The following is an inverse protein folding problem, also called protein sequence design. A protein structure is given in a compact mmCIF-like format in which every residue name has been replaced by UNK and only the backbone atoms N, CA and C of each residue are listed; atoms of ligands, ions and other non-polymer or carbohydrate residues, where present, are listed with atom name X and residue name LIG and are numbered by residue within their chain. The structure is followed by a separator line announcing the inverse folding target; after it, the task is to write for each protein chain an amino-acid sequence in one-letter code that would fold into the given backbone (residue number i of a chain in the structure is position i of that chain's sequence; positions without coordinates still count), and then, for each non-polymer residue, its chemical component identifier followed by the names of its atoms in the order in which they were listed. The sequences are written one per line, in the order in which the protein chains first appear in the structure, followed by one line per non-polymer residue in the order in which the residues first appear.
data_IF_435995482382
#
_entry.id   IF_435995482382
#
_cell.length_a   1.000
_cell.length_b   1.000
_cell.length_c   1.000
_cell.angle_alpha   90.00
_cell.angle_beta   90.00
_cell.angle_gamma   90.00
#
_symmetry.space_group_name_H-M   'P 1'
#
loop_
_entity.id
_entity.type
_entity.pdbx_description
1 polymer ?
#
# COMPACT_ATOMS: atom_id res chain seq x y z
N UNK A 1 0.42 20.55 -13.57
CA UNK A 1 1.60 19.58 -14.35
C UNK A 1 1.37 19.14 -16.08
N UNK A 2 0.33 18.34 -15.95
CA UNK A 2 -0.33 18.19 -17.33
C UNK A 2 -0.79 19.40 -18.30
N UNK A 3 -1.38 20.08 -17.28
CA UNK A 3 -1.59 21.49 -18.25
C UNK A 3 -0.51 21.91 -18.99
N UNK A 4 0.55 22.84 -18.10
CA UNK A 4 1.64 23.25 -18.76
C UNK A 4 2.34 22.23 -19.55
N UNK A 5 2.64 20.54 -19.34
CA UNK A 5 2.82 19.84 -20.18
C UNK A 5 2.37 20.53 -22.18
N UNK A 6 1.21 20.40 -21.69
CA UNK A 6 -0.08 20.50 -23.05
C UNK A 6 0.16 22.17 -23.32
N UNK A 7 0.57 23.03 -22.73
CA UNK A 7 0.73 24.09 -23.29
C UNK A 7 1.84 24.26 -23.62
N UNK A 8 3.09 23.98 -23.46
CA UNK A 8 4.85 23.46 -24.14
C UNK A 8 4.59 22.47 -25.27
N UNK A 9 4.11 21.40 -25.40
CA UNK A 9 3.54 20.81 -26.71
C UNK A 9 2.93 21.63 -28.00
N UNK A 10 1.91 22.47 -27.47
CA UNK A 10 0.83 23.09 -27.96
C UNK A 10 1.93 24.62 -28.80
N UNK A 11 3.04 25.17 -27.97
CA UNK A 11 4.16 25.98 -27.93
C UNK A 11 4.87 25.45 -29.10
N UNK A 12 5.53 24.37 -28.81
CA UNK A 12 6.63 23.83 -29.88
C UNK A 12 6.12 23.49 -31.05
N UNK A 13 4.59 22.98 -31.22
CA UNK A 13 4.23 23.15 -32.78
C UNK A 13 3.51 24.40 -33.17
N UNK A 14 2.79 25.38 -32.15
CA UNK A 14 3.48 26.82 -33.13
C UNK A 14 4.84 26.80 -33.75
N UNK A 15 6.01 27.28 -33.02
CA UNK A 15 6.88 26.95 -33.46
C UNK A 15 7.51 26.96 -34.85
N UNK A 16 7.39 25.07 -35.12
CA UNK A 16 7.57 24.55 -36.02
C UNK A 16 6.90 24.77 -36.72
N UNK A 17 5.20 25.25 -37.22
CA UNK A 17 4.43 25.60 -38.38
C UNK A 17 4.99 27.03 -38.69
N UNK A 18 5.47 27.95 -37.68
CA UNK A 18 5.95 29.52 -37.87
C UNK A 18 7.51 29.51 -39.13
N UNK A 19 8.39 27.97 -38.49
CA UNK A 19 9.51 28.12 -38.98
C UNK A 19 9.66 27.31 -40.02
N UNK A 20 9.05 25.82 -40.15
CA UNK A 20 9.26 25.15 -41.48
C UNK A 20 7.38 25.06 -42.31
N UNK A 21 6.78 25.54 -41.81
CA UNK A 21 5.48 25.70 -42.43
C UNK A 21 5.04 24.00 -42.80
N UNK A 22 4.14 24.13 -43.46
CA UNK A 22 2.76 23.24 -43.73
C UNK A 22 3.23 21.80 -43.86
N UNK A 23 4.36 21.75 -44.77
CA UNK A 23 4.65 20.54 -45.18
C UNK A 23 5.90 20.08 -44.83
N UNK A 24 6.26 20.29 -43.65
CA UNK A 24 6.94 19.66 -42.77
C UNK A 24 6.61 19.01 -41.83
N UNK A 25 7.39 17.62 -41.80
CA UNK A 25 6.31 16.48 -40.79
C UNK A 25 6.40 16.92 -39.29
N UNK A 26 5.67 17.33 -38.15
CA UNK A 26 5.99 17.60 -37.19
C UNK A 26 5.94 16.42 -36.27
N UNK A 27 6.86 15.54 -35.62
CA UNK A 27 6.99 14.44 -35.16
C UNK A 27 7.22 14.60 -33.56
N UNK A 28 6.20 14.70 -32.67
CA UNK A 28 5.84 14.64 -31.22
C UNK A 28 6.41 13.53 -30.51
N UNK A 29 7.56 14.12 -29.64
CA UNK A 29 8.52 12.46 -28.93
C UNK A 29 7.28 12.41 -27.40
N UNK A 30 7.16 11.28 -27.19
CA UNK A 30 6.15 10.94 -25.78
C UNK A 30 6.97 10.83 -24.82
N UNK A 31 8.25 10.71 -25.60
CA UNK A 31 8.93 10.35 -24.08
C UNK A 31 9.27 11.48 -23.01
N UNK A 32 9.26 12.68 -23.35
CA UNK A 32 8.93 13.63 -22.07
C UNK A 32 7.67 14.06 -20.87
N UNK A 33 6.52 13.36 -21.91
CA UNK A 33 5.16 13.17 -21.13
C UNK A 33 5.54 11.92 -20.01
N UNK A 34 6.37 10.65 -20.74
CA UNK A 34 5.98 9.37 -20.33
C UNK A 34 7.33 9.87 -18.45
N UNK A 35 8.22 10.40 -18.95
CA UNK A 35 9.36 11.27 -18.08
C UNK A 35 8.75 11.76 -16.76
N UNK A 36 7.40 13.15 -16.81
CA UNK A 36 6.96 13.90 -16.13
C UNK A 36 5.95 12.74 -15.64
N UNK A 37 5.07 12.07 -16.29
CA UNK A 37 4.27 11.11 -15.45
C UNK A 37 5.08 10.05 -14.37
N UNK A 38 6.12 9.09 -15.17
CA UNK A 38 7.16 8.43 -13.87
C UNK A 38 7.33 9.29 -13.09
N UNK A 39 8.22 10.74 -12.75
CA UNK A 39 8.64 11.46 -11.47
C UNK A 39 7.26 11.77 -11.06
N UNK A 40 6.13 11.85 -11.24
CA UNK A 40 4.84 12.02 -10.41
C UNK A 40 4.76 11.13 -9.99
N UNK A 41 4.71 10.23 -10.10
CA UNK A 41 3.97 8.60 -9.82
C UNK A 41 5.13 8.28 -9.13
N UNK A 42 6.52 8.17 -9.16
CA UNK A 42 7.66 8.05 -7.98
C UNK A 42 7.08 9.22 -6.88
N UNK A 43 7.15 9.81 -6.91
CA UNK A 43 7.29 11.08 -6.09
C UNK A 43 5.75 10.81 -5.39
N UNK A 44 4.49 10.63 -5.70
CA UNK A 44 3.38 9.80 -5.05
C UNK A 44 3.33 8.69 -3.90
N UNK A 45 4.07 7.75 -5.18
CA UNK A 45 4.86 6.74 -4.27
C UNK A 45 5.87 6.70 -2.82
N UNK A 46 6.43 7.13 -3.20
CA UNK A 46 7.60 8.46 -1.66
C UNK A 46 6.71 9.21 -1.29
N UNK A 47 5.68 9.69 -1.11
CA UNK A 47 4.92 10.78 -0.04
C UNK A 47 4.12 9.27 0.21
N UNK A 48 3.02 8.63 -0.47
CA UNK A 48 2.63 7.59 0.15
C UNK A 48 2.82 6.52 1.16
N UNK A 49 4.42 6.53 0.95
CA UNK A 49 4.79 5.02 1.69
C UNK A 49 5.35 5.97 3.37
N UNK A 50 6.02 7.39 3.55
CA UNK A 50 6.44 8.21 4.36
C UNK A 50 5.38 8.58 5.21
N UNK A 51 4.05 8.74 4.36
CA UNK A 51 2.57 8.87 4.93
C UNK A 51 2.68 7.32 6.02
N UNK A 52 2.20 6.71 5.50
CA UNK A 52 2.11 4.97 6.27
C UNK A 52 2.97 4.75 7.27
N UNK A 53 4.64 4.95 7.03
CA UNK A 53 5.75 5.03 8.11
C UNK A 53 5.04 5.69 9.51
N UNK A 54 4.77 7.44 9.17
CA UNK A 54 4.60 8.33 10.07
C UNK A 54 3.15 7.57 10.80
N UNK A 55 2.26 6.74 10.27
CA UNK A 55 0.93 6.61 10.40
C UNK A 55 1.44 5.54 11.83
N UNK A 56 1.89 4.29 11.08
CA UNK A 56 2.00 3.36 11.94
C UNK A 56 3.02 3.66 13.30
N UNK A 57 3.79 4.48 13.01
CA UNK A 57 4.59 5.30 14.14
C UNK A 57 4.00 5.26 15.32
N UNK A 58 2.69 6.19 14.80
CA UNK A 58 2.04 6.72 15.87
C UNK A 58 0.94 5.77 16.42
N UNK A 59 0.24 4.80 15.90
CA UNK A 59 -0.14 3.50 15.95
C UNK A 59 0.20 2.59 17.01
N UNK A 60 1.52 2.37 16.80
CA UNK A 60 2.35 1.51 17.52
C UNK A 60 2.80 2.29 18.96
N UNK A 61 2.75 3.97 18.93
CA UNK A 61 3.08 4.85 20.23
C UNK A 61 1.74 4.09 21.15
N UNK A 62 0.49 4.65 20.47
CA UNK A 62 -0.98 4.08 21.17
C UNK A 62 -0.82 2.99 21.42
N UNK A 63 -0.95 2.03 20.72
CA UNK A 63 -0.75 0.39 21.12
C UNK A 63 0.37 0.51 22.34
N UNK A 64 1.43 0.76 22.51
CA UNK A 64 2.22 0.38 23.77
C UNK A 64 1.68 0.85 24.71
N UNK A 65 0.96 2.24 24.46
CA UNK A 65 0.01 2.59 25.88
C UNK A 65 -0.71 2.00 25.98
N UNK A 66 -1.72 1.53 25.03
CA UNK A 66 -2.60 0.63 25.69
C UNK A 66 -2.69 -0.51 26.75
N UNK A 67 -1.23 -1.53 25.97
CA UNK A 67 -1.38 -2.43 26.49
C UNK A 67 -0.07 -2.00 27.59
N UNK A 68 0.29 -1.37 28.03
CA UNK A 68 0.95 -0.97 29.30
C UNK A 68 -0.44 -0.85 30.36
N UNK A 69 -1.11 0.28 30.14
CA UNK A 69 -2.94 0.11 30.65
C UNK A 69 -3.06 -1.21 30.93
N UNK A 70 -3.14 -2.03 29.84
CA UNK A 70 -4.62 -2.94 30.07
C UNK A 70 -3.84 -4.36 30.81
N UNK A 71 -2.18 -4.60 30.70
CA UNK A 71 -1.31 -5.54 31.23
C UNK A 71 -0.36 -4.98 32.65
N UNK A 72 -0.45 -4.05 32.76
CA UNK A 72 0.34 -3.67 33.90
C UNK A 72 1.64 -3.40 33.77
N UNK A 73 2.31 -3.40 32.81
CA UNK A 73 3.56 -3.60 32.50
C UNK A 73 4.50 -2.63 32.70
N UNK A 74 5.52 -3.29 33.10
CA UNK A 74 6.73 -1.69 33.26
C UNK A 74 7.59 -1.23 31.91
N UNK A 75 7.91 -0.13 32.00
CA UNK A 75 8.13 0.63 30.74
C UNK A 75 9.11 0.11 29.77
N UNK A 76 10.02 -0.60 30.15
CA UNK A 76 11.08 -1.47 29.48
C UNK A 76 11.06 -2.67 28.35
N UNK A 77 9.65 -3.29 29.06
CA UNK A 77 9.58 -4.09 28.16
C UNK A 77 9.02 -4.97 26.93
N UNK A 78 8.73 -3.60 26.79
CA UNK A 78 7.36 -3.58 25.02
C UNK A 78 7.82 -3.42 24.09
N UNK A 79 8.78 -3.47 23.45
CA UNK A 79 8.64 -2.46 21.63
C UNK A 79 7.71 -3.21 20.63
N UNK A 80 6.77 -3.30 20.21
CA UNK A 80 5.89 -3.00 18.88
C UNK A 80 6.94 -2.54 17.34
N UNK A 81 7.21 -3.77 16.40
CA UNK A 81 7.82 -2.88 15.34
C UNK A 81 6.74 -3.44 14.35
N UNK A 82 7.01 -2.10 13.98
CA UNK A 82 5.63 -1.75 12.33
C UNK A 82 5.82 -2.72 11.53
N UNK A 83 5.32 -3.17 10.73
CA UNK A 83 5.34 -3.71 9.03
C UNK A 83 5.86 -2.79 8.43
N UNK A 84 6.99 -2.81 7.23
CA UNK A 84 7.02 -1.40 6.65
C UNK A 84 6.34 -1.47 5.44
N UNK A 85 6.14 -0.33 4.85
CA UNK A 85 5.54 0.34 4.22
C UNK A 85 5.48 -0.53 2.74
N UNK A 86 3.88 -0.92 1.99
CA UNK A 86 4.22 -1.61 0.97
C UNK A 86 5.00 -1.23 -0.20
N UNK A 87 5.97 -2.06 -0.95
CA UNK A 87 6.03 -1.20 -2.09
C UNK A 87 5.74 -0.92 -3.47
N UNK A 88 5.94 0.24 -3.87
CA UNK A 88 4.87 1.01 -5.05
C UNK A 88 5.40 0.31 -6.38
N UNK A 89 4.39 -0.51 -6.86
CA UNK A 89 4.14 -1.39 -7.96
C UNK A 89 5.08 -0.51 -9.21
N UNK A 90 5.94 -1.15 -9.65
CA UNK A 90 6.33 -0.63 -11.30
C UNK A 90 5.18 0.14 -12.20
N UNK A 91 5.49 1.50 -13.02
CA UNK A 91 4.68 1.94 -13.48
C UNK A 91 4.54 1.20 -15.15
N UNK A 92 3.86 0.30 -15.13
CA UNK A 92 4.34 -0.44 -16.19
C UNK A 92 3.28 0.17 -17.65
N UNK A 93 1.90 0.52 -16.92
CA UNK A 93 1.27 1.07 -18.73
C UNK A 93 2.07 2.44 -18.52
N UNK A 94 2.90 2.95 -18.37
CA UNK A 94 3.56 3.99 -19.18
C UNK A 94 5.21 3.52 -20.14
N UNK A 95 4.88 2.57 -19.96
CA UNK A 95 5.47 1.19 -20.99
C UNK A 95 4.96 0.52 -22.72
N UNK A 96 3.66 1.42 -22.65
CA UNK A 96 3.00 1.02 -23.83
C UNK A 96 2.85 2.47 -24.57
N UNK A 97 2.83 2.13 -26.21
CA UNK A 97 2.61 3.03 -27.02
C UNK A 97 1.80 3.87 -27.00
N UNK A 98 2.50 5.05 -26.32
CA UNK A 98 1.37 6.20 -26.35
C UNK A 98 1.36 6.47 -28.38
N UNK A 99 0.06 6.37 -28.63
CA UNK A 99 0.04 6.64 -30.20
C UNK A 99 -0.22 7.72 -31.03
N UNK A 100 0.13 8.71 -30.34
CA UNK A 100 0.78 9.81 -31.09
C UNK A 100 1.64 9.81 -32.56
N UNK A 101 0.52 8.68 -33.18
CA UNK A 101 1.19 8.24 -34.23
C UNK A 101 1.04 9.75 -35.47
N UNK A 102 1.40 10.59 -35.49
CA UNK A 102 1.39 11.78 -36.31
C UNK A 102 1.81 11.24 -37.26
N UNK A 103 2.01 10.49 -38.23
CA UNK A 103 2.72 10.07 -39.85
C UNK A 103 2.00 9.95 -40.65
N UNK A 104 0.72 9.58 -40.84
CA UNK A 104 -0.38 9.77 -41.37
C UNK A 104 -1.35 10.47 -42.47
N UNK A 105 -1.19 10.58 -43.81
CA UNK A 105 -2.31 10.65 -44.45
C UNK A 105 -3.40 11.97 -43.62
N UNK A 106 -3.55 11.54 -42.61
CA UNK A 106 -4.67 12.21 -41.64
C UNK A 106 -3.94 13.59 -41.05
N UNK A 107 -2.67 13.86 -41.20
CA UNK A 107 -1.72 15.28 -41.29
C UNK A 107 -2.30 16.14 -42.23
N UNK A 108 -1.80 15.66 -43.27
CA UNK A 108 -2.08 16.63 -44.75
C UNK A 108 -3.47 16.65 -44.88
N UNK A 109 -4.57 15.92 -44.62
CA UNK A 109 -5.85 16.07 -44.71
C UNK A 109 -6.53 17.31 -43.73
N UNK A 110 -5.82 16.88 -42.21
CA UNK A 110 -6.00 17.62 -41.31
C UNK A 110 -5.91 19.28 -41.60
N UNK A 111 -4.81 19.45 -42.17
CA UNK A 111 -4.13 20.58 -42.14
C UNK A 111 -4.81 21.25 -43.46
N UNK A 112 -5.44 20.83 -44.74
CA UNK A 112 -5.97 21.00 -45.66
C UNK A 112 -7.31 21.58 -45.88
N UNK A 113 -8.10 21.24 -44.05
CA UNK A 113 -9.51 21.63 -44.32
C UNK A 113 -10.08 22.64 -43.12
N UNK A 114 -8.27 23.40 -42.46
CA UNK A 114 -9.29 24.73 -41.82
C UNK A 114 -8.72 26.37 -42.08
N UNK A 115 -8.60 27.28 -41.70
CA UNK A 115 -8.31 28.38 -41.66
C UNK A 115 -7.73 29.17 -40.48
N UNK A 116 -6.18 29.18 -40.01
CA UNK A 116 -5.12 29.72 -39.84
C UNK A 116 -4.74 28.74 -38.17
N UNK A 117 -3.37 29.22 -38.29
CA UNK A 117 -2.70 28.58 -36.99
C UNK A 117 -2.88 28.61 -35.56
N UNK A 118 -3.76 29.69 -34.99
CA UNK A 118 -4.07 29.51 -33.72
C UNK A 118 -5.34 28.45 -33.40
N UNK A 119 -6.11 28.21 -34.41
CA UNK A 119 -7.06 27.24 -34.38
C UNK A 119 -6.71 25.42 -34.61
N UNK A 120 -5.12 25.75 -35.35
CA UNK A 120 -5.39 23.96 -35.25
C UNK A 120 -4.52 24.29 -34.00
N UNK A 121 -3.94 25.06 -33.29
CA UNK A 121 -3.30 24.85 -31.85
C UNK A 121 -4.34 24.21 -30.64
N UNK A 122 -5.49 24.97 -30.59
CA UNK A 122 -6.26 24.76 -29.91
C UNK A 122 -6.91 23.48 -30.46
N UNK A 123 -7.26 22.86 -31.19
CA UNK A 123 -7.89 21.28 -31.83
C UNK A 123 -6.44 20.25 -31.30
N UNK A 124 -5.30 20.26 -32.02
CA UNK A 124 -4.19 19.83 -31.10
C UNK A 124 -4.26 19.53 -29.53
N UNK A 125 -4.13 20.91 -29.14
CA UNK A 125 -4.50 21.00 -27.68
C UNK A 125 -5.50 20.00 -27.35
N UNK A 126 -6.38 20.06 -27.52
CA UNK A 126 -7.81 19.12 -27.42
C UNK A 126 -7.55 17.53 -27.71
N UNK A 127 -6.76 17.27 -28.80
CA UNK A 127 -6.08 16.46 -28.97
C UNK A 127 -5.33 15.13 -28.30
N UNK A 128 -4.25 15.90 -27.58
CA UNK A 128 -3.18 15.72 -26.90
C UNK A 128 -4.13 15.38 -25.82
N UNK A 129 -4.79 16.03 -25.26
CA UNK A 129 -5.41 16.30 -24.13
C UNK A 129 -6.61 15.28 -24.24
N UNK A 130 -7.32 14.81 -24.80
CA UNK A 130 -8.06 13.67 -24.74
C UNK A 130 -7.29 12.14 -24.74
N UNK A 131 -6.27 12.05 -25.68
CA UNK A 131 -5.23 10.81 -25.47
C UNK A 131 -4.71 10.43 -23.64
N UNK A 132 -4.36 11.60 -24.05
CA UNK A 132 -3.50 11.79 -22.45
C UNK A 132 -4.29 11.79 -21.40
N UNK A 133 -5.47 11.84 -21.08
CA UNK A 133 -6.45 11.92 -20.38
C UNK A 133 -6.96 10.22 -19.98
N UNK A 134 -6.51 9.21 -20.94
CA UNK A 134 -7.10 7.68 -20.99
C UNK A 134 -5.98 7.05 -20.10
N UNK A 135 -4.80 7.93 -20.64
CA UNK A 135 -3.36 7.23 -20.25
C UNK A 135 -3.18 7.64 -18.49
N UNK A 136 -3.94 8.74 -18.17
CA UNK A 136 -3.77 9.45 -16.87
C UNK A 136 -4.68 8.54 -15.84
N UNK A 137 -5.69 8.02 -16.59
CA UNK A 137 -6.82 7.54 -15.86
C UNK A 137 -6.50 6.37 -15.63
N UNK A 138 -5.84 5.59 -16.08
CA UNK A 138 -5.21 4.21 -16.30
C UNK A 138 -3.84 4.17 -15.08
N UNK A 139 -2.97 5.10 -15.08
CA UNK A 139 -2.04 5.40 -14.26
C UNK A 139 -2.73 5.69 -12.87
N UNK A 140 -3.92 6.70 -12.61
CA UNK A 140 -4.65 6.37 -11.60
C UNK A 140 -4.98 5.04 -11.15
N UNK A 141 -6.27 4.51 -11.77
CA UNK A 141 -7.36 3.17 -11.40
C UNK A 141 -6.39 1.73 -11.16
N UNK A 142 -5.51 1.63 -12.29
CA UNK A 142 -4.40 0.38 -11.85
C UNK A 142 -3.54 0.24 -11.58
N UNK A 143 -2.96 1.71 -10.75
CA UNK A 143 -1.71 1.19 -10.47
C UNK A 143 -1.49 1.89 -8.69
N UNK A 144 -2.56 3.53 -8.75
CA UNK A 144 -2.30 4.40 -7.81
C UNK A 144 -3.59 3.60 -6.59
N UNK A 145 -4.34 3.54 -7.03
CA UNK A 145 -5.68 2.83 -6.34
C UNK A 145 -4.85 1.28 -6.04
N UNK A 146 -4.63 0.60 -6.65
CA UNK A 146 -3.50 -0.54 -6.59
C UNK A 146 -2.79 -0.64 -4.82
N UNK A 147 -2.30 0.52 -5.03
CA UNK A 147 -1.26 0.44 -4.11
C UNK A 147 -1.71 1.51 -2.59
N UNK A 148 -2.94 2.03 -3.25
CA UNK A 148 -3.66 3.11 -1.87
C UNK A 148 -3.95 1.61 -1.15
N UNK A 149 -4.78 0.48 -1.78
CA UNK A 149 -5.79 -0.58 -1.30
C UNK A 149 -4.72 -1.82 -0.68
N UNK A 150 -3.47 -1.41 -0.97
CA UNK A 150 -1.59 -2.54 -0.67
C UNK A 150 -1.73 -1.53 0.47
N UNK A 151 -1.84 -0.17 1.09
CA UNK A 151 -1.21 0.58 2.23
C UNK A 151 -2.06 0.31 3.15
N UNK A 152 -3.62 0.52 2.68
CA UNK A 152 -4.79 -0.03 3.75
C UNK A 152 -5.16 -1.48 4.34
N UNK A 153 -4.86 -2.27 3.06
CA UNK A 153 -4.64 -3.84 3.92
C UNK A 153 -3.57 -3.90 4.75
N UNK A 154 -2.34 -3.51 4.54
CA UNK A 154 -1.25 -3.80 5.31
C UNK A 154 -1.47 -3.35 6.81
N UNK A 155 -2.11 -1.76 6.83
CA UNK A 155 -2.74 -0.81 7.99
C UNK A 155 -3.73 -2.07 9.33
N UNK A 156 -4.46 -2.42 8.07
CA UNK A 156 -5.58 -3.53 8.77
C UNK A 156 -5.11 -4.83 9.29
N UNK A 157 -4.18 -5.12 8.49
CA UNK A 157 -3.33 -6.51 9.37
C UNK A 157 -2.80 -6.51 10.37
N UNK A 158 -2.26 -4.75 10.38
CA UNK A 158 -0.97 -5.23 11.81
C UNK A 158 -2.46 -4.85 12.48
N UNK A 159 -3.27 -4.06 12.74
CA UNK A 159 -4.05 -3.47 13.72
C UNK A 159 -4.90 -4.79 14.16
N UNK A 160 -5.08 -5.25 13.11
CA UNK A 160 -5.98 -7.01 13.40
C UNK A 160 -5.15 -7.75 14.04
N UNK A 161 -3.80 -8.24 14.13
CA UNK A 161 -2.76 -8.87 14.92
C UNK A 161 -2.65 -8.33 15.61
N UNK A 162 -2.27 -6.91 16.16
CA UNK A 162 -2.04 -6.71 17.38
C UNK A 162 -3.65 -6.61 18.36
N UNK A 163 -4.75 -6.46 17.95
CA UNK A 163 -6.01 -6.55 18.50
C UNK A 163 -6.06 -8.19 19.16
N UNK A 164 -5.93 -9.09 18.00
CA UNK A 164 -5.95 -10.38 18.23
C UNK A 164 -4.68 -10.45 19.72
N UNK A 165 -3.80 -10.17 19.48
CA UNK A 165 -2.92 -10.29 20.50
C UNK A 165 -3.00 -9.91 21.92
N UNK A 166 -3.57 -8.87 22.21
CA UNK A 166 -4.30 -8.30 23.21
C UNK A 166 -5.16 -9.36 23.76
N UNK A 167 -6.30 -9.52 22.94
CA UNK A 167 -7.33 -10.02 24.05
C UNK A 167 -7.21 -11.56 24.28
N UNK A 168 -5.99 -12.07 23.01
CA UNK A 168 -5.70 -13.98 23.71
C UNK A 168 -4.71 -14.07 24.69
N UNK A 169 -4.30 -12.19 25.42
CA UNK A 169 -3.19 -12.20 26.40
C UNK A 169 -4.41 -11.91 27.79
N UNK A 170 -5.59 -10.63 27.18
CA UNK A 170 -6.05 -10.78 28.55
C UNK A 170 -7.10 -11.84 28.70
N UNK A 171 -7.71 -12.23 27.92
CA UNK A 171 -8.89 -13.29 28.21
C UNK A 171 -8.15 -14.99 28.80
N UNK A 172 -8.27 -14.95 30.30
CA UNK A 172 -7.90 -15.80 30.75
C UNK A 172 -7.70 -17.26 30.02
N UNK A 173 -6.79 -17.90 30.25
CA UNK A 173 -6.34 -18.87 29.66
C UNK A 173 -7.88 -20.16 30.61
N UNK A 174 -8.80 -20.59 29.48
CA UNK A 174 -9.69 -21.69 29.90
C UNK A 174 -9.17 -23.13 29.76
N UNK A 175 -8.10 -22.84 31.14
CA UNK A 175 -8.21 -23.90 32.14
C UNK A 175 -9.05 -24.17 33.34
N UNK A 176 -10.18 -25.12 32.46
CA UNK A 176 -10.84 -25.68 33.24
C UNK A 176 -10.13 -26.30 34.26
N UNK A 177 -10.72 -26.32 35.70
CA UNK A 177 -10.39 -27.16 36.96
C UNK A 177 -9.51 -28.64 35.89
N UNK A 178 -10.91 -29.48 35.19
CA UNK A 178 -10.33 -30.43 34.87
C UNK A 178 -9.24 -30.56 33.82
N UNK A 179 -8.74 -30.02 33.27
CA UNK A 179 -7.62 -29.98 32.30
C UNK A 179 -6.09 -29.58 33.44
N UNK A 180 -6.52 -28.56 34.15
CA UNK A 180 -5.19 -28.52 35.55
C UNK A 180 -5.05 -29.96 35.83
N UNK A 181 -6.29 -30.53 36.63
CA UNK A 181 -5.98 -31.54 37.66
C UNK A 181 -5.74 -33.15 36.50
N UNK A 182 -5.64 -32.83 35.14
CA UNK A 182 -5.39 -33.92 34.34
C UNK A 182 -3.80 -33.69 33.95
N UNK A 183 -3.09 -31.90 33.62
CA UNK A 183 -1.72 -31.66 33.57
C UNK A 183 -1.03 -31.97 34.64
N UNK A 184 -1.18 -32.14 36.07
CA UNK A 184 -0.41 -32.46 37.42
C UNK A 184 -0.74 -33.87 37.68
N UNK A 185 -1.62 -34.66 36.60
CA UNK A 185 -2.17 -35.73 37.12
C UNK A 185 -2.65 -36.24 38.60
N UNK A 186 -3.32 -35.26 38.89
CA UNK A 186 -3.37 -35.06 40.12
C UNK A 186 -4.26 -36.15 41.26
N UNK A 187 -5.05 -36.75 40.30
CA UNK A 187 -5.99 -37.72 40.95
C UNK A 187 -5.15 -38.89 41.36
N UNK A 188 -3.92 -39.46 40.24
CA UNK A 188 -2.49 -40.00 40.81
C UNK A 188 -1.52 -39.86 41.54
N UNK A 189 -1.42 -38.35 42.33
CA UNK A 189 -1.03 -37.92 43.31
C UNK A 189 -1.91 -38.13 44.73
N UNK A 190 -3.26 -37.82 44.34
CA UNK A 190 -4.40 -38.06 45.53
C UNK A 190 -4.49 -39.57 45.43
N UNK A 191 -4.29 -40.54 45.17
CA UNK A 191 -4.33 -41.84 44.92
C UNK A 191 -3.35 -42.45 45.58
N UNK A 192 -1.90 -42.33 45.20
CA UNK A 192 -0.58 -42.48 46.05
C UNK A 192 -0.47 -41.95 47.48
N UNK A 193 -1.09 -40.86 47.67
CA UNK A 193 -1.19 -40.29 49.37
C UNK A 193 -2.25 -40.87 49.99
N UNK A 194 -3.32 -41.67 49.59
CA UNK A 194 -4.18 -42.98 49.59
C UNK A 194 -3.57 -43.74 50.37
N UNK A 195 -2.92 -44.26 49.18
CA UNK A 195 -1.79 -46.14 49.65
C UNK A 195 -0.93 -45.86 50.69
N UNK A 196 -0.45 -44.36 51.09
CA UNK A 196 0.50 -44.47 51.75
C UNK A 196 -0.11 -43.91 53.48
N UNK A 197 -1.17 -43.50 53.27
CA UNK A 197 -1.69 -42.82 54.71
C UNK A 197 -2.40 -44.89 55.12
N UNK A 198 -2.67 -45.38 54.30
CA UNK A 198 -3.04 -46.90 53.96
C UNK A 198 -2.38 -47.62 54.82
N UNK A 199 -0.85 -47.59 54.02
CA UNK A 199 0.11 -47.89 54.51
C UNK A 199 0.44 -47.73 55.74
N UNK A 200 0.53 -46.23 55.99
CA UNK A 200 1.50 -46.00 57.25
C UNK A 200 0.27 -46.66 58.43
N UNK A 201 -1.05 -46.14 58.66
CA UNK A 201 -1.90 -47.44 59.45
C UNK A 201 -1.65 -48.52 59.69
N UNK A 202 -1.60 -49.43 58.68
CA UNK A 202 -1.27 -51.04 58.37
C UNK A 202 0.05 -51.14 59.56
N UNK A 203 1.08 -50.35 59.14
CA UNK A 203 2.60 -49.94 60.11
C UNK A 203 2.25 -49.83 61.31
N UNK A 204 1.09 -48.85 62.08
CA UNK A 204 1.14 -48.40 63.10
C UNK A 204 0.58 -49.95 63.94
N UNK A 205 -0.37 -50.91 63.84
CA UNK A 205 -0.64 -51.88 63.63
C UNK A 205 0.35 -52.99 64.44
N UNK A 206 1.29 -52.67 64.08
CA UNK A 206 2.42 -53.77 64.06
C UNK A 206 3.80 -52.88 64.90
N UNK A 207 3.80 -51.65 65.17
CA UNK A 207 4.67 -51.07 65.79
C UNK A 207 3.98 -51.09 67.86
N UNK A 208 4.88 -51.46 68.18
CA UNK A 208 4.45 -51.76 69.77
C UNK A 208 4.27 -50.41 70.50
#
# INVERSE_FOLDING_TARGET
MHESFLARATEALILHLEKFGEHSIWEYDPSGLRILLSSSYKSYGRTSQAAYERYIEQVIAQLVGLYREALKLPEELFDIKGPPAPRVPPPVSLGQTIALDLKGNWWKSWWFRRRGYQAYAADFHRMIKEETTTFLADLKTTQADVFHDAIFAQADAFLTDQSDVLFNTITPPTLDKVKVDRLFDRQSLEARDADLRQAHQHLDVYAP
#
